data_IF_711577222919
#
_entry.id   IF_711577222919
#
_cell.length_a   1.000
_cell.length_b   1.000
_cell.length_c   1.000
_cell.angle_alpha   90.00
_cell.angle_beta   90.00
_cell.angle_gamma   90.00
#
_symmetry.space_group_name_H-M   'P 1'
#
loop_
_entity.id
_entity.type
_entity.pdbx_description
1 polymer ?
#
# COMPACT_ATOMS: atom_id res chain seq x y z
N UNK A 1 -0.63 10.82 -7.27
CA UNK A 1 0.76 10.62 -7.16
C UNK A 1 1.10 9.90 -7.92
N UNK A 2 2.80 9.90 -8.17
CA UNK A 2 3.00 9.03 -9.30
C UNK A 2 3.36 7.25 -8.75
N UNK A 3 3.39 6.48 -9.51
CA UNK A 3 3.71 5.10 -9.51
C UNK A 3 5.40 4.88 -8.81
N UNK A 4 5.90 5.57 -9.77
CA UNK A 4 7.35 5.57 -9.63
C UNK A 4 7.74 6.17 -8.10
N UNK A 5 7.32 6.74 -7.20
CA UNK A 5 7.51 7.04 -5.90
C UNK A 5 7.49 5.98 -4.92
N UNK A 6 6.34 4.89 -5.16
CA UNK A 6 5.95 3.85 -4.56
C UNK A 6 6.97 2.85 -4.88
N UNK A 7 7.67 2.77 -5.93
CA UNK A 7 8.11 1.43 -6.19
C UNK A 7 9.63 1.87 -5.77
N UNK A 8 10.22 3.20 -5.79
CA UNK A 8 11.61 3.53 -5.29
C UNK A 8 11.01 3.30 -3.63
N UNK A 9 9.65 3.82 -3.18
CA UNK A 9 10.10 3.79 -1.17
C UNK A 9 10.16 2.61 -1.32
N UNK A 10 9.41 1.43 -1.85
CA UNK A 10 9.59 -0.23 -1.92
C UNK A 10 10.56 -0.40 -1.42
N UNK A 11 11.56 -0.42 -2.80
CA UNK A 11 13.20 -0.42 -3.00
C UNK A 11 13.69 -0.01 -1.90
N UNK A 12 13.78 1.40 -1.63
CA UNK A 12 14.24 2.56 -0.24
C UNK A 12 13.97 1.29 1.45
N UNK A 13 12.44 0.82 1.26
CA UNK A 13 12.07 0.66 2.32
C UNK A 13 12.50 -0.74 2.85
N UNK A 14 12.72 -1.41 1.80
CA UNK A 14 13.40 -3.18 1.73
C UNK A 14 12.44 -3.82 2.24
N UNK A 15 12.59 -4.70 3.25
CA UNK A 15 11.96 -5.93 3.46
C UNK A 15 11.48 -5.56 5.47
N UNK A 16 11.21 -4.25 5.92
CA UNK A 16 10.73 -3.26 6.96
C UNK A 16 9.37 -4.14 6.91
N UNK A 17 9.13 -4.91 8.29
CA UNK A 17 7.56 -4.95 8.46
C UNK A 17 7.03 -3.24 9.01
N UNK A 18 6.54 -3.11 7.89
CA UNK A 18 5.38 -1.61 7.46
C UNK A 18 4.00 -2.51 8.21
N UNK A 19 3.84 -1.17 9.16
CA UNK A 19 2.41 -1.72 9.72
C UNK A 19 1.46 -1.26 8.69
N UNK A 20 1.72 -0.20 7.56
CA UNK A 20 0.55 0.05 7.14
C UNK A 20 -0.18 0.62 7.49
N UNK A 21 -0.30 1.66 8.15
CA UNK A 21 -0.93 2.55 9.19
C UNK A 21 -2.22 3.22 8.15
N UNK A 22 -1.22 3.97 7.48
CA UNK A 22 -2.10 4.72 6.24
C UNK A 22 -1.43 4.21 4.86
N UNK A 23 -3.08 3.48 4.18
CA UNK A 23 -3.11 3.40 3.01
C UNK A 23 -4.10 4.40 2.54
N UNK A 24 -3.22 5.17 1.54
CA UNK A 24 -4.15 6.00 0.31
C UNK A 24 -4.54 5.15 -0.82
N UNK A 25 -6.01 5.35 -0.99
CA UNK A 25 -6.51 4.88 -2.26
C UNK A 25 -5.49 5.58 -3.66
N UNK A 26 -5.86 4.12 -4.50
CA UNK A 26 -5.10 4.50 -6.05
C UNK A 26 -6.14 4.68 -6.78
N UNK A 27 -5.53 5.38 -7.75
CA UNK A 27 -6.10 6.51 -8.51
C UNK A 27 -5.64 6.21 -9.93
N UNK A 28 -5.86 5.46 -10.42
CA UNK A 28 -5.24 4.97 -12.08
C UNK A 28 -6.16 6.03 -13.30
N UNK A 29 -5.60 6.81 -14.20
CA UNK A 29 -6.14 7.50 -14.83
C UNK A 29 -7.64 8.35 -14.98
N UNK A 30 -7.48 8.90 -13.42
CA UNK A 30 -9.07 9.15 -12.22
C UNK A 30 -9.89 8.44 -11.92
N UNK A 31 -9.79 6.99 -12.60
CA UNK A 31 -10.64 5.76 -12.11
C UNK A 31 -10.03 5.17 -11.14
N UNK A 32 -10.90 5.03 -9.45
CA UNK A 32 -10.58 4.10 -8.65
C UNK A 32 -10.53 3.12 -8.58
N UNK A 33 -9.47 2.77 -8.93
CA UNK A 33 -9.07 1.18 -9.27
C UNK A 33 -9.28 -0.13 -8.19
N UNK A 34 -9.67 0.57 -7.03
CA UNK A 34 -9.72 -0.08 -5.95
C UNK A 34 -8.83 -0.79 -4.86
N UNK A 35 -7.33 -0.36 -5.33
CA UNK A 35 -6.56 -0.53 -4.85
C UNK A 35 -5.93 0.40 -3.99
N UNK A 36 -5.24 -0.02 -2.80
CA UNK A 36 -4.68 0.95 -1.84
C UNK A 36 -2.88 1.14 -1.44
N UNK A 37 -2.45 2.32 -1.90
CA UNK A 37 -1.16 2.18 -1.98
C UNK A 37 -0.57 2.37 -0.63
N UNK A 38 0.19 2.00 0.30
CA UNK A 38 0.44 2.55 1.41
C UNK A 38 1.60 4.19 1.58
N UNK A 39 1.36 5.21 2.03
CA UNK A 39 2.09 6.06 1.43
C UNK A 39 2.96 6.16 2.31
N UNK A 40 3.72 5.36 3.25
CA UNK A 40 4.73 5.20 3.96
C UNK A 40 5.97 3.87 3.37
N UNK A 41 5.44 3.25 2.90
CA UNK A 41 6.77 1.98 2.42
C UNK A 41 6.17 1.56 0.98
N UNK A 42 5.40 2.32 0.07
CA UNK A 42 4.95 2.67 -1.11
C UNK A 42 4.41 1.04 -1.67
N UNK A 43 4.02 0.19 -0.75
CA UNK A 43 3.13 -1.25 -0.87
C UNK A 43 2.11 -0.87 -1.59
N UNK A 44 1.57 -1.40 -2.54
CA UNK A 44 0.26 -1.57 -3.47
C UNK A 44 -0.93 -3.03 -2.64
N UNK A 45 -1.95 -2.64 -2.11
CA UNK A 45 -2.60 -3.65 -1.94
C UNK A 45 -3.91 -3.85 -2.42
N UNK A 46 -4.19 -4.81 -2.51
CA UNK A 46 -6.01 -4.83 -2.74
C UNK A 46 -6.34 -4.61 -1.77
N UNK A 47 -8.30 -4.49 -2.05
CA UNK A 47 -9.27 -4.39 -0.65
C UNK A 47 -8.81 -5.84 0.04
N UNK A 48 -8.78 -7.35 -0.29
CA UNK A 48 -8.66 -8.48 -0.02
C UNK A 48 -7.21 -8.26 0.61
N UNK A 49 -6.41 -7.91 0.41
CA UNK A 49 -4.66 -8.06 0.66
C UNK A 49 -4.95 -6.82 2.51
N UNK A 50 -5.44 -5.87 1.94
CA UNK A 50 -5.61 -5.09 3.35
C UNK A 50 -6.59 -5.63 4.55
N UNK A 51 -7.86 -6.39 3.84
CA UNK A 51 -8.59 -6.75 4.88
C UNK A 51 -7.63 -7.96 5.74
N UNK A 52 -7.01 -8.82 4.96
CA UNK A 52 -5.96 -9.70 5.29
C UNK A 52 -4.75 -9.63 6.26
N UNK A 53 -3.46 -7.82 5.94
CA UNK A 53 -2.92 -7.34 6.97
C UNK A 53 -4.38 -7.08 8.41
N UNK A 54 -5.24 -6.29 8.17
CA UNK A 54 -5.72 -5.88 8.91
C UNK A 54 -6.00 -7.47 9.89
N UNK A 55 -6.35 -8.55 9.69
CA UNK A 55 -6.72 -9.76 10.28
C UNK A 55 -5.24 -10.24 11.17
N UNK A 56 -3.89 -10.64 10.14
CA UNK A 56 -2.97 -10.82 11.03
C UNK A 56 -2.55 -10.17 12.18
N UNK A 57 -2.84 -8.62 12.29
CA UNK A 57 -2.54 -8.03 13.20
C UNK A 57 -3.55 -7.65 14.30
N UNK A 58 -4.31 -9.04 14.39
CA UNK A 58 -4.61 -9.83 15.62
C UNK A 58 -4.41 -10.55 16.99
N UNK A 59 -3.16 -10.87 16.50
CA UNK A 59 -2.42 -12.35 17.57
C UNK A 59 -1.53 -11.94 18.55
#
# INVERSE_FOLDING_TARGET
MKKKRADELRAAWGDRPCDHPALSKEYDLGVQTGRYVCTQCGASFSWREKAELAANRRE
#
